data_IF_965030529548
#
_entry.id   IF_965030529548
#
_cell.length_a   1.000
_cell.length_b   1.000
_cell.length_c   1.000
_cell.angle_alpha   90.00
_cell.angle_beta   90.00
_cell.angle_gamma   90.00
#
_symmetry.space_group_name_H-M   'P 1'
#
loop_
_entity.id
_entity.type
_entity.pdbx_description
1 polymer ?
#
# COMPACT_ATOMS: atom_id res chain seq x y z
N UNK A 1 64.02 -34.74 -1.90
CA UNK A 1 63.20 -33.96 -2.94
C UNK A 1 63.00 -32.60 -2.35
N UNK A 2 63.50 -31.02 -3.14
CA UNK A 2 62.96 -29.85 -2.98
C UNK A 2 61.57 -29.81 -1.70
N UNK A 3 61.94 -28.63 -0.61
CA UNK A 3 62.34 -27.41 -0.56
C UNK A 3 61.71 -25.93 -1.28
N UNK A 4 61.09 -25.16 -0.70
CA UNK A 4 61.33 -24.01 -0.79
C UNK A 4 59.68 -23.30 -0.86
N UNK A 5 59.65 -22.22 0.49
CA UNK A 5 58.04 -21.76 1.35
C UNK A 5 57.60 -20.77 0.69
N UNK A 6 57.02 -19.88 1.88
CA UNK A 6 55.96 -18.53 2.06
C UNK A 6 56.41 -17.76 1.58
N UNK A 7 55.64 -17.04 1.17
CA UNK A 7 56.00 -15.22 1.14
C UNK A 7 54.54 -14.27 1.17
N UNK A 8 54.15 -13.41 2.54
CA UNK A 8 53.80 -12.50 2.66
C UNK A 8 52.40 -11.75 2.37
N UNK A 9 51.57 -11.63 3.38
CA UNK A 9 51.66 -9.92 4.02
C UNK A 9 51.30 -9.01 3.27
N UNK A 10 50.19 -7.62 3.23
CA UNK A 10 50.12 -6.73 3.54
C UNK A 10 48.65 -5.98 3.02
N UNK A 11 48.13 -5.52 3.58
CA UNK A 11 48.27 -4.04 4.62
C UNK A 11 47.41 -2.90 3.66
N UNK A 12 46.63 -2.28 4.00
CA UNK A 12 46.26 -0.81 4.08
C UNK A 12 45.96 0.37 2.81
N UNK A 13 45.34 0.34 2.59
CA UNK A 13 44.81 1.90 2.53
C UNK A 13 45.11 3.07 1.63
N UNK A 14 44.13 3.75 1.07
CA UNK A 14 43.68 5.27 0.85
C UNK A 14 44.87 5.75 -0.14
N UNK A 15 44.49 6.63 -0.89
CA UNK A 15 43.70 8.23 -0.24
C UNK A 15 43.25 8.99 -2.05
N UNK A 16 42.23 10.15 -2.05
CA UNK A 16 42.29 11.37 -2.65
C UNK A 16 41.13 10.85 -4.05
N UNK A 17 40.24 11.32 -3.56
CA UNK A 17 40.08 12.80 -3.95
C UNK A 17 40.61 13.65 -5.38
N UNK A 18 39.24 14.02 -5.93
CA UNK A 18 39.53 15.66 -6.52
C UNK A 18 38.18 15.85 -6.91
N UNK A 19 37.33 17.01 -6.83
CA UNK A 19 36.73 18.13 -7.50
C UNK A 19 35.21 18.13 -8.12
N UNK A 20 34.44 18.49 -8.05
CA UNK A 20 33.30 19.04 -9.11
C UNK A 20 33.68 20.06 -10.24
N UNK A 21 32.73 19.90 -10.81
CA UNK A 21 32.40 21.31 -11.81
C UNK A 21 32.26 21.08 -13.12
N UNK A 22 30.54 20.97 -13.52
CA UNK A 22 30.54 21.47 -15.05
C UNK A 22 29.17 20.33 -15.57
N UNK A 23 27.87 20.87 -16.48
CA UNK A 23 26.55 20.46 -16.55
C UNK A 23 26.85 19.79 -17.95
N UNK A 24 26.05 19.24 -18.38
CA UNK A 24 25.16 18.43 -19.69
C UNK A 24 26.04 17.50 -20.50
N UNK A 25 25.62 16.16 -20.54
CA UNK A 25 25.19 15.75 -21.61
C UNK A 25 24.46 14.05 -21.43
N UNK A 26 23.15 13.99 -22.07
CA UNK A 26 23.06 12.87 -23.03
C UNK A 26 22.96 11.46 -22.46
N UNK A 27 21.94 10.94 -21.78
CA UNK A 27 21.60 9.26 -22.69
C UNK A 27 22.03 8.36 -22.55
N UNK A 28 22.05 7.32 -21.47
CA UNK A 28 22.24 6.13 -21.88
C UNK A 28 21.18 5.33 -20.84
N UNK A 29 20.03 4.38 -21.66
CA UNK A 29 19.33 3.84 -21.33
C UNK A 29 19.53 2.27 -20.24
N UNK A 30 19.84 1.99 -19.61
CA UNK A 30 20.00 0.61 -18.60
C UNK A 30 18.42 -0.21 -18.29
N UNK A 31 18.13 -0.91 -19.05
CA UNK A 31 17.13 -1.89 -18.38
C UNK A 31 17.33 -3.25 -17.60
N UNK A 32 16.84 -3.03 -16.66
CA UNK A 32 17.04 -4.32 -16.31
C UNK A 32 15.95 -5.31 -16.31
N UNK A 33 16.31 -7.04 -16.95
CA UNK A 33 15.77 -7.89 -17.64
C UNK A 33 15.69 -9.07 -15.98
N UNK A 34 14.48 -9.52 -15.32
CA UNK A 34 14.75 -10.27 -14.36
C UNK A 34 13.74 -11.27 -15.29
N UNK A 35 13.99 -12.84 -15.39
CA UNK A 35 13.84 -14.11 -15.56
C UNK A 35 13.02 -14.23 -14.54
N UNK A 36 11.55 -15.22 -14.97
CA UNK A 36 11.24 -16.35 -14.54
C UNK A 36 10.44 -17.07 -16.09
N UNK A 37 10.78 -17.95 -16.13
CA UNK A 37 10.61 -19.03 -16.85
C UNK A 37 9.60 -20.05 -16.12
N UNK A 38 8.18 -19.81 -16.36
CA UNK A 38 7.06 -21.00 -16.79
C UNK A 38 6.26 -20.91 -17.54
N UNK A 39 6.32 -21.56 -18.82
CA UNK A 39 5.21 -21.81 -19.99
C UNK A 39 4.39 -21.05 -20.07
N UNK A 40 4.14 -20.63 -21.30
CA UNK A 40 3.10 -20.15 -22.36
C UNK A 40 2.55 -21.01 -23.14
N UNK A 41 1.23 -20.85 -23.25
CA UNK A 41 1.08 -20.15 -24.29
C UNK A 41 0.00 -19.13 -24.26
N UNK A 42 -0.29 -17.87 -24.13
CA UNK A 42 0.18 -17.47 -25.21
C UNK A 42 -0.78 -16.14 -25.65
N UNK A 43 -0.88 -14.89 -24.96
CA UNK A 43 -1.40 -13.57 -25.68
C UNK A 43 -0.87 -12.58 -24.83
N UNK A 44 0.15 -12.20 -25.38
CA UNK A 44 0.46 -10.81 -24.45
C UNK A 44 -0.07 -9.40 -25.08
N UNK A 45 -0.68 -8.88 -24.12
CA UNK A 45 -1.48 -7.48 -24.18
C UNK A 45 -0.53 -6.75 -23.67
N UNK A 46 0.01 -5.78 -24.63
CA UNK A 46 1.05 -4.71 -24.09
C UNK A 46 0.19 -3.43 -24.09
N UNK A 47 -0.04 -2.95 -22.94
CA UNK A 47 -1.03 -1.55 -22.97
C UNK A 47 0.18 -0.15 -22.54
N UNK A 48 0.23 0.93 -23.65
CA UNK A 48 1.42 1.77 -23.61
C UNK A 48 0.25 3.01 -23.37
N UNK A 49 0.95 3.73 -22.62
CA UNK A 49 0.41 4.95 -22.22
C UNK A 49 1.11 5.76 -23.11
N UNK A 50 0.48 6.54 -24.49
CA UNK A 50 1.97 7.49 -25.21
C UNK A 50 1.43 8.92 -24.58
N UNK A 51 2.15 9.40 -24.10
CA UNK A 51 2.67 10.77 -23.32
C UNK A 51 2.85 11.70 -24.92
N UNK A 52 2.01 12.40 -25.63
CA UNK A 52 2.14 13.24 -26.42
C UNK A 52 0.90 14.55 -26.01
N UNK A 53 0.76 15.49 -25.76
CA UNK A 53 0.01 16.23 -25.97
C UNK A 53 -1.01 16.66 -27.02
N UNK A 54 -1.99 16.31 -26.81
CA UNK A 54 -3.09 15.82 -27.77
C UNK A 54 -3.71 17.36 -28.14
N UNK A 55 -3.53 18.18 -29.69
CA UNK A 55 -4.37 19.07 -30.18
C UNK A 55 -5.48 19.39 -30.49
N UNK A 56 -6.09 18.27 -29.58
CA UNK A 56 -7.56 17.70 -29.62
C UNK A 56 -7.85 17.58 -28.58
N UNK A 57 -9.45 17.83 -28.37
CA UNK A 57 -10.14 18.32 -26.83
C UNK A 57 -10.84 16.86 -26.28
N UNK A 58 -9.77 15.65 -25.98
CA UNK A 58 -10.01 14.72 -25.71
C UNK A 58 -8.87 14.78 -24.31
N UNK A 59 -9.09 14.47 -23.36
CA UNK A 59 -9.03 15.25 -21.55
C UNK A 59 -7.53 13.77 -21.45
N UNK A 60 -7.57 13.05 -22.28
CA UNK A 60 -6.55 11.87 -22.51
C UNK A 60 -6.69 10.51 -23.32
N UNK A 61 -5.94 10.46 -24.17
CA UNK A 61 -6.20 9.38 -24.92
C UNK A 61 -5.18 8.63 -24.57
N UNK A 62 -5.46 6.91 -24.58
CA UNK A 62 -4.50 5.52 -24.66
C UNK A 62 -4.98 4.33 -25.93
N UNK A 63 -3.29 4.32 -26.47
CA UNK A 63 -3.02 3.55 -27.50
C UNK A 63 -3.19 1.84 -26.78
N UNK A 64 -3.72 1.18 -27.35
CA UNK A 64 -4.18 -0.24 -26.88
C UNK A 64 -3.59 -1.12 -28.52
N UNK A 65 -2.32 -1.63 -27.92
CA UNK A 65 -1.55 -1.86 -29.36
C UNK A 65 -1.65 -3.71 -28.85
N UNK A 66 -2.60 -4.28 -30.03
CA UNK A 66 -3.08 -5.57 -29.16
C UNK A 66 -2.46 -6.65 -30.60
N UNK A 67 -1.24 -7.73 -30.17
CA UNK A 67 -0.49 -8.66 -31.21
C UNK A 67 -1.54 -9.59 -31.46
N UNK A 68 -2.16 -9.55 -32.50
CA UNK A 68 -3.43 -10.49 -32.84
C UNK A 68 -2.82 -11.85 -34.01
N UNK A 69 -2.20 -12.80 -33.21
CA UNK A 69 -1.53 -13.78 -34.10
C UNK A 69 -2.77 -14.72 -34.89
N UNK A 70 -3.83 -14.58 -34.97
CA UNK A 70 -5.52 -14.71 -35.48
C UNK A 70 -5.96 -13.69 -35.83
N UNK A 71 -5.72 -12.75 -37.01
CA UNK A 71 -6.60 -12.06 -38.18
C UNK A 71 -7.62 -13.14 -38.74
N UNK A 72 -9.44 -12.81 -38.55
CA UNK A 72 -9.95 -13.74 -38.76
C UNK A 72 -10.40 -12.71 -40.68
N UNK A 73 -10.64 -11.60 -39.86
CA UNK A 73 -10.99 -10.89 -41.19
C UNK A 73 -10.53 -9.05 -41.15
N UNK A 74 -10.34 -8.47 -42.21
CA UNK A 74 -10.23 -7.10 -42.44
C UNK A 74 -11.16 -6.36 -42.63
N UNK A 75 -11.71 -5.54 -41.97
CA UNK A 75 -11.76 -4.50 -41.56
C UNK A 75 -12.77 -3.65 -42.90
N UNK A 76 -13.57 -3.77 -43.19
CA UNK A 76 -14.11 -3.15 -44.19
C UNK A 76 -14.35 -0.92 -43.80
N UNK A 77 -13.92 -0.36 -44.88
CA UNK A 77 -13.75 0.95 -44.31
C UNK A 77 -14.97 1.85 -44.37
N UNK A 78 -15.66 2.02 -43.35
CA UNK A 78 -17.23 2.51 -42.49
C UNK A 78 -16.33 3.32 -41.81
N UNK A 79 -16.76 5.10 -41.85
CA UNK A 79 -16.76 5.59 -40.66
C UNK A 79 -16.82 4.96 -39.37
N UNK A 80 -15.86 5.91 -38.34
CA UNK A 80 -15.87 4.92 -37.42
C UNK A 80 -16.38 5.85 -36.11
N UNK A 81 -17.35 5.42 -35.16
CA UNK A 81 -18.00 6.21 -34.30
C UNK A 81 -17.90 5.37 -33.16
N UNK A 82 -17.74 6.10 -31.72
CA UNK A 82 -17.29 5.57 -30.32
C UNK A 82 -18.46 4.13 -29.99
N UNK A 83 -19.76 4.31 -30.85
CA UNK A 83 -20.82 3.52 -30.77
C UNK A 83 -19.85 1.39 -31.15
N UNK A 84 -19.49 1.93 -32.34
CA UNK A 84 -18.73 0.91 -33.38
C UNK A 84 -17.80 0.10 -32.56
N UNK A 85 -17.31 0.68 -31.88
CA UNK A 85 -15.70 0.02 -30.66
C UNK A 85 -16.10 -1.76 -30.49
N UNK A 86 -17.44 -1.81 -29.73
CA UNK A 86 -17.33 -3.06 -29.87
C UNK A 86 -17.90 -4.27 -30.74
N UNK A 87 -18.53 -3.68 -31.75
CA UNK A 87 -18.88 -4.54 -32.80
C UNK A 87 -17.54 -5.02 -33.73
N UNK A 88 -16.60 -3.92 -33.68
CA UNK A 88 -15.37 -3.77 -34.51
C UNK A 88 -14.52 -5.20 -33.82
N UNK A 89 -14.18 -4.99 -32.57
CA UNK A 89 -13.54 -6.15 -31.88
C UNK A 89 -14.40 -7.46 -32.29
N UNK A 90 -15.31 -7.23 -32.23
CA UNK A 90 -16.04 -8.80 -32.10
C UNK A 90 -15.60 -8.91 -33.50
N UNK A 91 -15.52 -8.30 -34.53
CA UNK A 91 -15.29 -8.77 -35.89
C UNK A 91 -13.64 -9.03 -36.13
N UNK A 92 -13.41 -8.62 -35.46
CA UNK A 92 -11.42 -9.32 -35.60
C UNK A 92 -10.92 -9.90 -34.20
N UNK A 93 -12.15 -9.98 -33.19
CA UNK A 93 -11.03 -11.39 -32.69
C UNK A 93 -12.18 -12.47 -32.44
N UNK A 94 -11.69 -13.52 -32.23
CA UNK A 94 -12.07 -15.01 -31.77
C UNK A 94 -12.97 -14.72 -30.69
N UNK A 95 -14.49 -14.93 -30.73
CA UNK A 95 -15.31 -14.61 -29.19
C UNK A 95 -14.74 -15.00 -28.25
N UNK A 96 -13.60 -14.20 -27.33
CA UNK A 96 -13.83 -14.56 -26.54
C UNK A 96 -14.71 -13.90 -25.17
N UNK A 97 -15.09 -15.46 -24.24
CA UNK A 97 -16.25 -14.73 -23.38
C UNK A 97 -15.63 -13.64 -22.56
N UNK A 98 -16.36 -12.28 -23.08
CA UNK A 98 -16.08 -11.09 -22.46
C UNK A 98 -17.11 -11.16 -21.38
N UNK A 99 -17.28 -11.18 -19.88
CA UNK A 99 -18.00 -11.13 -18.86
C UNK A 99 -18.44 -9.56 -18.78
N UNK A 100 -19.07 -9.01 -19.39
CA UNK A 100 -19.98 -7.76 -19.61
C UNK A 100 -20.17 -7.21 -17.81
N UNK A 101 -19.42 -6.61 -17.05
CA UNK A 101 -19.27 -6.09 -15.89
C UNK A 101 -20.60 -4.93 -16.01
N UNK A 102 -21.83 -4.93 -15.86
CA UNK A 102 -22.23 -3.71 -16.22
C UNK A 102 -22.26 -2.94 -14.83
N UNK A 103 -20.75 -1.95 -14.49
CA UNK A 103 -20.85 -0.99 -13.98
C UNK A 103 -21.99 0.10 -14.08
N UNK A 104 -22.55 0.24 -13.27
CA UNK A 104 -23.26 1.69 -12.58
C UNK A 104 -22.58 2.42 -12.09
N UNK A 105 -22.64 3.48 -12.43
CA UNK A 105 -22.02 4.68 -11.84
C UNK A 105 -22.30 5.00 -10.30
N UNK A 106 -22.76 4.42 -9.90
CA UNK A 106 -23.29 4.51 -8.78
C UNK A 106 -21.39 4.67 -7.91
N UNK A 107 -21.49 5.47 -7.10
CA UNK A 107 -19.99 6.14 -7.14
C UNK A 107 -18.65 5.34 -6.74
N UNK A 108 -17.99 5.69 -7.26
CA UNK A 108 -16.58 5.34 -7.32
C UNK A 108 -16.13 5.56 -5.52
N UNK A 109 -15.74 4.13 -4.88
CA UNK A 109 -15.46 4.04 -3.33
C UNK A 109 -14.78 5.27 -3.07
N UNK A 110 -14.73 5.85 -1.58
CA UNK A 110 -13.72 6.89 -1.03
C UNK A 110 -12.56 6.31 -0.97
N UNK A 111 -12.24 5.25 -0.90
CA UNK A 111 -11.25 4.58 -0.56
C UNK A 111 -10.68 2.88 -1.44
N UNK A 112 -10.01 2.94 -2.33
CA UNK A 112 -9.71 1.81 -3.01
C UNK A 112 -8.52 1.04 -2.63
N UNK A 113 -9.10 -0.21 -2.06
CA UNK A 113 -8.29 -1.43 -1.49
C UNK A 113 -7.06 -1.92 -2.00
N UNK A 114 -5.80 -1.87 -1.98
CA UNK A 114 -4.55 -1.98 -2.69
C UNK A 114 -4.09 -3.60 -2.41
N UNK A 115 -3.52 -4.08 -1.14
CA UNK A 115 -2.83 -5.14 -0.51
C UNK A 115 -2.86 -5.18 1.33
N UNK A 116 -2.77 -5.83 1.83
CA UNK A 116 -2.57 -6.27 2.92
C UNK A 116 -1.06 -6.86 3.22
N UNK A 117 -0.68 -6.33 4.45
CA UNK A 117 0.53 -6.96 5.02
C UNK A 117 0.45 -6.83 6.71
N UNK A 118 1.47 -7.73 7.05
CA UNK A 118 1.40 -8.08 8.31
C UNK A 118 2.77 -7.91 8.93
N UNK A 119 2.42 -7.30 10.38
CA UNK A 119 3.41 -6.09 10.94
C UNK A 119 3.29 -6.47 12.53
N UNK A 120 4.40 -6.83 13.27
CA UNK A 120 4.89 -7.07 14.60
C UNK A 120 4.54 -5.29 14.73
N UNK A 121 3.95 -5.00 16.11
CA UNK A 121 4.11 -3.48 16.83
C UNK A 121 4.26 -3.76 17.69
N UNK A 122 4.99 -2.29 18.23
CA UNK A 122 5.37 -1.87 19.63
C UNK A 122 5.28 -0.84 19.89
N UNK A 123 5.18 0.22 21.13
CA UNK A 123 5.25 1.17 21.08
C UNK A 123 6.35 1.86 21.80
N UNK A 124 6.75 3.00 21.67
CA UNK A 124 7.98 3.49 22.41
C UNK A 124 8.45 2.97 23.14
N UNK A 125 8.35 2.42 24.14
CA UNK A 125 8.23 1.83 25.49
C UNK A 125 8.11 0.50 25.50
N UNK A 126 8.20 -0.11 24.38
CA UNK A 126 8.21 -1.73 23.90
C UNK A 126 7.38 -2.72 24.40
N UNK A 127 6.07 -1.55 24.83
CA UNK A 127 5.03 -2.48 24.95
C UNK A 127 4.22 -3.31 23.51
N UNK A 128 3.30 -4.39 23.72
CA UNK A 128 3.09 -4.78 22.50
C UNK A 128 1.43 -5.32 23.06
N UNK A 129 0.59 -5.18 21.83
CA UNK A 129 -0.67 -5.13 22.25
C UNK A 129 -1.25 -6.96 22.56
N UNK A 130 -2.06 -6.87 23.09
CA UNK A 130 -2.39 -8.13 23.57
C UNK A 130 -3.81 -7.99 23.42
N UNK A 131 -4.81 -9.06 22.89
CA UNK A 131 -6.35 -9.14 23.08
C UNK A 131 -6.91 -10.28 24.11
N UNK A 132 -7.27 -9.32 24.87
CA UNK A 132 -8.00 -9.68 26.56
C UNK A 132 -10.07 -10.04 25.94
N UNK A 133 -10.38 -10.36 26.55
CA UNK A 133 -11.12 -11.27 26.58
C UNK A 133 -12.47 -10.10 26.62
N UNK A 134 -13.79 -9.63 26.48
CA UNK A 134 -14.35 -10.41 25.52
C UNK A 134 -13.97 -9.80 24.22
N UNK A 135 -13.30 -8.63 24.07
CA UNK A 135 -12.67 -8.15 22.58
C UNK A 135 -11.96 -6.81 22.72
N UNK A 136 -11.11 -6.40 24.09
CA UNK A 136 -10.47 -5.36 24.02
C UNK A 136 -8.53 -5.87 24.11
N UNK A 137 -8.44 -4.63 23.14
CA UNK A 137 -6.73 -4.87 22.74
C UNK A 137 -6.53 -3.88 24.09
N UNK A 138 -5.22 -4.34 24.90
CA UNK A 138 -4.57 -3.96 25.55
C UNK A 138 -2.59 -4.10 25.70
N UNK A 139 -1.96 -3.03 25.65
CA UNK A 139 -0.88 -2.79 25.63
C UNK A 139 0.00 -3.10 27.00
N UNK A 140 1.11 -3.97 26.72
CA UNK A 140 1.99 -4.53 28.33
C UNK A 140 3.27 -4.94 27.19
N UNK A 141 3.97 -4.89 28.52
CA UNK A 141 5.04 -5.73 27.98
C UNK A 141 4.71 -7.26 28.59
N UNK A 142 5.51 -7.83 27.17
CA UNK A 142 5.31 -9.42 27.03
C UNK A 142 7.02 -10.19 28.03
N UNK A 143 6.67 -11.20 28.68
CA UNK A 143 8.38 -11.77 28.88
C UNK A 143 8.26 -13.54 29.16
N UNK A 144 9.10 -13.65 28.05
CA UNK A 144 9.30 -15.26 28.34
C UNK A 144 8.49 -15.61 27.65
N UNK A 145 7.77 -17.03 27.67
CA UNK A 145 6.43 -17.77 26.91
C UNK A 145 5.55 -17.40 26.15
N UNK A 146 4.59 -15.97 27.22
CA UNK A 146 4.00 -15.43 26.82
C UNK A 146 3.92 -14.59 25.79
N UNK A 147 5.08 -14.02 25.34
CA UNK A 147 5.06 -13.56 23.74
C UNK A 147 4.52 -14.16 22.84
N UNK A 148 3.96 -15.14 22.87
CA UNK A 148 2.82 -15.86 21.88
C UNK A 148 1.66 -15.11 21.76
N UNK A 149 1.10 -14.51 23.01
CA UNK A 149 -0.20 -13.69 23.27
C UNK A 149 0.63 -12.40 22.21
N UNK A 150 1.56 -11.96 21.77
CA UNK A 150 1.46 -10.78 21.15
C UNK A 150 0.77 -10.65 19.71
N UNK A 151 -0.27 -9.70 19.87
CA UNK A 151 -0.93 -9.54 18.29
C UNK A 151 -0.06 -9.33 17.65
N UNK A 152 -0.16 -9.74 16.00
CA UNK A 152 0.29 -8.97 14.84
C UNK A 152 -0.85 -8.17 14.15
N UNK A 153 -0.36 -6.84 13.85
CA UNK A 153 -1.57 -6.07 12.96
C UNK A 153 -1.61 -6.71 11.29
N UNK A 154 -2.87 -6.80 10.80
CA UNK A 154 -2.60 -6.97 9.43
C UNK A 154 -2.89 -5.50 8.61
N UNK A 155 -2.32 -5.45 8.44
CA UNK A 155 -2.56 -3.45 7.90
C UNK A 155 -3.01 -3.56 6.43
N UNK A 156 -3.99 -3.36 6.03
CA UNK A 156 -4.58 -3.46 4.46
C UNK A 156 -4.25 -1.72 4.11
N UNK A 157 -4.15 -1.78 3.26
CA UNK A 157 -3.47 -0.23 2.39
C UNK A 157 -4.64 0.02 1.40
N UNK A 158 -4.63 1.27 1.29
CA UNK A 158 -5.66 1.70 -0.35
C UNK A 158 -5.14 2.72 -0.01
N UNK A 159 -5.85 3.34 -1.38
CA UNK A 159 -5.95 4.37 -2.14
C UNK A 159 -7.04 5.33 -2.19
N UNK A 160 -6.51 6.75 -1.83
CA UNK A 160 -7.52 7.08 -1.96
C UNK A 160 -8.18 7.96 -3.24
N UNK A 161 -9.47 7.95 -3.44
CA UNK A 161 -10.20 8.51 -4.76
C UNK A 161 -9.74 9.81 -5.43
N UNK A 162 -9.24 10.80 -4.36
CA UNK A 162 -8.73 11.98 -5.06
C UNK A 162 -7.45 12.34 -4.69
N UNK A 163 -6.17 12.48 -5.29
CA UNK A 163 -5.09 13.35 -4.72
C UNK A 163 -5.42 14.23 -4.05
N UNK A 164 -6.15 14.70 -3.07
CA UNK A 164 -6.57 15.01 -2.01
C UNK A 164 -5.55 14.61 -0.95
N UNK A 165 -4.60 15.82 -1.09
CA UNK A 165 -2.90 15.08 -0.72
C UNK A 165 -2.07 15.59 -1.84
N UNK A 166 -1.86 16.77 -1.90
CA UNK A 166 -0.08 17.08 -2.95
C UNK A 166 0.09 16.18 -2.69
N UNK A 167 1.50 15.56 -3.81
CA UNK A 167 2.16 14.82 -3.88
C UNK A 167 3.80 15.38 -2.49
N UNK A 168 3.60 14.66 -1.59
CA UNK A 168 4.15 14.65 -0.82
C UNK A 168 3.68 14.81 0.90
N UNK A 169 2.17 14.36 1.22
CA UNK A 169 1.93 14.44 2.73
C UNK A 169 2.22 13.16 3.14
N UNK A 170 3.16 12.62 2.78
CA UNK A 170 3.63 11.50 3.70
C UNK A 170 2.07 10.43 4.49
N UNK A 171 1.10 10.47 4.20
CA UNK A 171 0.24 9.72 5.22
C UNK A 171 -0.53 8.83 4.47
N UNK A 172 -0.38 7.51 4.22
CA UNK A 172 -0.85 6.47 3.56
C UNK A 172 -1.92 5.88 4.14
N UNK A 173 -3.07 5.95 4.28
CA UNK A 173 -4.81 5.67 4.26
C UNK A 173 -4.61 3.83 4.62
N UNK A 174 -5.38 3.68 5.70
CA UNK A 174 -5.09 2.25 6.35
C UNK A 174 -5.90 1.48 6.87
N UNK A 175 -6.39 0.38 7.13
CA UNK A 175 -7.10 0.10 7.95
C UNK A 175 -6.58 -1.34 8.83
N UNK A 176 -6.64 -1.12 10.31
CA UNK A 176 -6.09 -2.09 11.16
C UNK A 176 -6.52 -3.13 11.50
N UNK A 177 -6.19 -3.99 10.78
CA UNK A 177 -6.99 -5.51 11.48
C UNK A 177 -6.01 -6.07 12.66
N UNK A 178 -6.59 -7.26 13.04
CA UNK A 178 -6.05 -8.36 13.90
C UNK A 178 -5.40 -9.28 13.43
N UNK A 179 -4.78 -9.64 13.37
CA UNK A 179 -3.97 -10.93 12.53
C UNK A 179 -4.82 -12.29 12.82
N UNK A 180 -5.50 -13.01 12.42
CA UNK A 180 -5.82 -13.89 13.18
C UNK A 180 -7.11 -14.08 13.39
N UNK A 181 -7.65 -12.91 13.52
CA UNK A 181 -9.04 -12.41 13.84
C UNK A 181 -9.63 -11.86 12.69
N UNK A 182 -10.93 -11.90 12.99
CA UNK A 182 -11.95 -10.85 11.57
C UNK A 182 -12.18 -9.18 12.46
N UNK A 183 -11.73 -8.67 13.07
CA UNK A 183 -11.76 -7.76 14.40
C UNK A 183 -10.55 -6.86 13.41
N UNK A 184 -11.21 -5.44 13.57
CA UNK A 184 -10.70 -4.12 12.64
C UNK A 184 -10.64 -3.10 13.94
N UNK A 185 -9.58 -2.39 14.23
CA UNK A 185 -9.97 -1.14 14.53
C UNK A 185 -10.21 -0.21 13.45
N UNK A 186 -11.21 0.43 14.73
CA UNK A 186 -12.72 1.04 14.35
C UNK A 186 -12.49 2.49 15.06
N UNK A 187 -13.01 3.91 15.20
CA UNK A 187 -13.34 5.22 15.42
C UNK A 187 -14.49 5.49 15.93
N UNK A 188 -15.20 5.58 16.63
CA UNK A 188 -16.45 5.84 16.58
C UNK A 188 -17.10 6.92 17.80
N UNK A 189 -18.16 7.90 17.68
CA UNK A 189 -18.23 8.87 18.91
C UNK A 189 -19.35 7.54 19.58
N UNK A 190 -18.72 7.88 21.20
CA UNK A 190 -19.68 7.38 22.36
C UNK A 190 -19.49 8.16 23.04
N UNK A 191 -20.96 8.43 23.66
CA UNK A 191 -21.06 9.93 24.03
C UNK A 191 -20.78 11.25 23.14
N UNK A 192 -19.55 11.46 23.94
CA UNK A 192 -19.14 13.45 23.95
C UNK A 192 -18.24 13.31 23.37
N UNK A 193 -17.58 11.83 23.26
CA UNK A 193 -15.74 12.05 22.86
C UNK A 193 -15.64 10.54 21.59
N UNK A 194 -14.86 11.08 21.22
CA UNK A 194 -14.52 9.22 19.97
C UNK A 194 -13.50 8.73 20.90
N UNK A 195 -13.96 7.33 20.25
CA UNK A 195 -13.50 5.91 21.30
C UNK A 195 -12.97 5.11 20.05
N UNK A 196 -11.95 4.77 20.31
CA UNK A 196 -11.45 3.35 19.38
C UNK A 196 -11.81 1.96 19.83
N UNK A 197 -12.68 1.20 19.22
CA UNK A 197 -13.34 0.29 19.53
C UNK A 197 -13.29 -1.15 18.49
N UNK A 198 -12.90 -2.05 18.69
CA UNK A 198 -12.74 -3.49 17.83
C UNK A 198 -14.28 -4.37 16.98
N UNK A 199 -14.14 -3.72 16.20
CA UNK A 199 -15.24 -4.54 15.43
C UNK A 199 -15.13 -5.79 14.39
N UNK A 200 -16.25 -6.61 14.34
CA UNK A 200 -15.87 -7.48 13.37
C UNK A 200 -16.24 -7.14 12.08
N UNK A 201 -15.06 -7.28 10.84
CA UNK A 201 -15.74 -6.48 9.70
C UNK A 201 -15.28 -7.30 8.62
N UNK A 202 -15.52 -7.11 7.32
CA UNK A 202 -14.59 -7.75 5.77
C UNK A 202 -14.22 -5.85 5.20
N UNK A 203 -13.05 -5.80 5.77
CA UNK A 203 -12.70 -3.84 5.42
C UNK A 203 -11.68 -4.82 4.21
N UNK A 204 -11.19 -5.97 3.23
CA UNK A 204 -10.61 -6.28 2.77
C UNK A 204 -11.05 -6.12 1.30
N UNK A 205 -11.75 -5.12 0.98
CA UNK A 205 -12.58 -4.28 0.16
C UNK A 205 -12.35 -3.15 -0.23
N UNK A 206 -13.26 -2.40 -1.09
CA UNK A 206 -13.14 -0.91 -1.85
C UNK A 206 -14.13 -0.20 -0.70
N UNK A 207 -13.44 0.91 0.17
CA UNK A 207 -14.51 1.77 0.62
C UNK A 207 -15.77 2.57 0.32
N UNK A 208 -16.89 2.17 0.40
CA UNK A 208 -17.64 2.96 -0.38
C UNK A 208 -18.73 4.06 0.01
N UNK A 209 -18.50 4.48 1.28
CA UNK A 209 -19.25 5.07 2.20
C UNK A 209 -18.59 5.69 3.52
N UNK A 210 -18.75 7.12 3.60
CA UNK A 210 -18.05 7.86 4.79
C UNK A 210 -18.12 7.23 6.26
N UNK A 211 -19.75 6.18 6.08
CA UNK A 211 -19.46 6.02 7.78
C UNK A 211 -18.48 4.63 7.60
N UNK A 212 -18.05 3.75 6.74
CA UNK A 212 -16.78 2.86 6.86
C UNK A 212 -15.57 3.70 6.76
N UNK A 213 -15.46 5.01 6.52
CA UNK A 213 -14.52 5.91 7.24
C UNK A 213 -13.83 5.95 8.53
N UNK A 214 -14.83 5.11 9.15
CA UNK A 214 -14.23 5.05 11.10
C UNK A 214 -13.27 4.45 11.02
N UNK A 215 -13.12 3.15 10.12
CA UNK A 215 -12.47 2.06 9.47
C UNK A 215 -10.82 2.18 9.22
N UNK A 216 -10.85 3.63 8.71
CA UNK A 216 -9.43 4.15 8.01
C UNK A 216 -8.77 4.39 8.60
N UNK A 217 -7.15 4.58 9.12
CA UNK A 217 -6.62 5.65 9.44
C UNK A 217 -5.08 6.10 8.83
N UNK A 218 -4.54 7.09 9.03
CA UNK A 218 -3.63 7.78 8.05
C UNK A 218 -2.24 7.18 9.11
N UNK A 219 -1.92 6.28 8.10
CA UNK A 219 -0.43 5.61 8.75
C UNK A 219 0.85 7.01 8.60
N UNK A 220 1.31 7.24 9.39
CA UNK A 220 2.19 8.56 9.30
C UNK A 220 3.57 7.75 9.67
N UNK A 221 4.59 7.90 8.70
CA UNK A 221 6.20 7.64 8.87
C UNK A 221 6.80 8.55 9.43
N UNK A 222 7.71 8.34 10.23
CA UNK A 222 8.80 8.92 10.55
C UNK A 222 10.30 7.94 9.94
N UNK A 223 10.78 8.46 8.55
CA UNK A 223 12.17 7.39 7.79
C UNK A 223 13.32 7.87 9.13
N UNK A 224 13.38 8.79 9.77
CA UNK A 224 14.66 9.34 10.56
C UNK A 224 14.38 8.24 11.66
N UNK A 225 13.34 8.24 12.19
CA UNK A 225 13.08 7.91 13.29
C UNK A 225 12.65 6.31 13.13
N UNK A 226 12.30 6.20 12.08
CA UNK A 226 11.74 4.75 12.09
C UNK A 226 10.88 4.40 13.61
N UNK A 227 10.18 5.61 13.53
CA UNK A 227 8.97 5.23 14.06
C UNK A 227 7.28 5.68 13.25
N UNK A 228 6.27 5.24 13.86
CA UNK A 228 4.63 5.43 13.04
C UNK A 228 4.30 5.97 13.96
N UNK A 229 2.90 6.73 13.90
CA UNK A 229 1.55 7.00 14.09
C UNK A 229 0.55 6.31 13.50
N UNK A 230 -0.69 6.25 13.69
CA UNK A 230 -2.10 6.00 13.06
C UNK A 230 -2.59 7.45 13.47
N UNK A 231 -3.20 7.99 12.84
CA UNK A 231 -4.06 9.85 13.28
C UNK A 231 -5.78 8.64 12.46
N UNK A 232 -6.55 8.64 13.23
CA UNK A 232 -7.94 8.54 12.51
C UNK A 232 -8.24 9.56 11.27
N UNK A 233 -8.77 8.64 10.39
CA UNK A 233 -9.49 9.54 9.17
C UNK A 233 -11.29 10.58 9.40
N UNK A 234 -11.85 9.23 10.29
CA UNK A 234 -13.10 9.69 10.85
C UNK A 234 -13.30 10.54 12.16
N UNK A 235 -11.50 11.23 12.79
CA UNK A 235 -11.73 11.67 13.79
C UNK A 235 -10.22 12.67 13.37
N UNK A 236 -10.20 13.47 12.82
CA UNK A 236 -8.63 14.14 12.29
C UNK A 236 -7.91 14.65 13.54
N UNK A 237 -6.73 14.63 13.89
CA UNK A 237 -6.03 15.55 14.70
C UNK A 237 -6.45 14.18 16.12
N UNK A 238 -6.85 12.93 15.99
CA UNK A 238 -6.77 11.88 17.09
C UNK A 238 -6.20 10.68 16.44
N UNK A 239 -5.16 10.53 17.17
CA UNK A 239 -4.06 9.38 17.15
C UNK A 239 -4.70 8.09 17.93
N UNK A 240 -4.24 6.75 17.22
CA UNK A 240 -4.07 5.79 18.31
C UNK A 240 -2.67 6.24 19.32
N UNK A 241 -3.81 5.34 20.59
CA UNK A 241 -2.41 5.37 21.49
C UNK A 241 -2.67 4.59 22.64
N UNK A 242 -1.30 3.88 23.50
CA UNK A 242 -1.41 3.69 24.92
C UNK A 242 -1.25 4.43 25.95
N UNK A 243 -1.73 3.79 26.87
CA UNK A 243 -1.33 4.77 28.96
C UNK A 243 0.27 4.40 28.82
N UNK A 244 0.60 4.98 29.78
CA UNK A 244 2.31 4.72 30.43
C UNK A 244 2.00 3.72 31.14
N UNK A 245 0.67 3.25 31.60
CA UNK A 245 0.46 2.07 32.83
C UNK A 245 0.59 0.86 32.02
N UNK A 246 1.33 -0.03 32.66
CA UNK A 246 0.60 -1.22 31.63
C UNK A 246 -0.47 -2.29 31.62
N UNK A 247 -0.67 -2.25 30.89
CA UNK A 247 -2.24 -3.26 30.88
C UNK A 247 -3.14 -2.67 30.78
N UNK A 248 -3.23 -1.41 29.93
CA UNK A 248 -4.26 -0.74 30.07
C UNK A 248 -5.03 -0.71 28.38
N UNK A 249 -6.14 -0.51 28.58
CA UNK A 249 -7.00 -0.95 26.88
C UNK A 249 -5.91 -0.03 25.98
N UNK A 250 -5.73 0.10 24.85
CA UNK A 250 -5.47 0.81 23.45
C UNK A 250 -6.73 1.63 23.31
N UNK A 251 -6.55 2.92 23.06
CA UNK A 251 -7.70 4.16 22.76
C UNK A 251 -7.08 5.30 21.65
N UNK A 252 -7.44 6.33 21.76
CA UNK A 252 -7.40 7.34 20.81
C UNK A 252 -6.77 8.83 21.47
N UNK A 253 -6.09 9.58 21.39
CA UNK A 253 -5.85 10.80 22.04
C UNK A 253 -5.84 12.20 21.43
N UNK A 254 -6.50 12.93 21.09
CA UNK A 254 -5.68 14.30 20.64
C UNK A 254 -4.68 14.83 21.52
N UNK A 255 -3.93 14.52 22.11
CA UNK A 255 -2.57 14.98 22.58
C UNK A 255 -1.86 13.86 22.32
N UNK A 256 -0.90 13.37 21.67
CA UNK A 256 -0.10 12.46 21.46
C UNK A 256 0.88 12.82 21.70
N UNK A 257 1.41 12.11 22.91
CA UNK A 257 2.96 11.88 23.79
C UNK A 257 3.11 13.15 24.67
N UNK A 258 1.90 13.29 25.05
CA UNK A 258 1.85 14.25 26.41
C UNK A 258 1.69 13.43 27.90
N UNK A 259 1.04 12.43 27.69
CA UNK A 259 0.43 11.39 29.04
C UNK A 259 0.47 10.54 28.48
N UNK A 260 0.45 10.24 27.36
CA UNK A 260 0.18 8.68 26.92
C UNK A 260 1.03 8.67 25.72
N UNK A 261 1.54 7.24 25.07
CA UNK A 261 2.76 6.93 24.14
C UNK A 261 1.17 6.26 22.39
N UNK A 262 1.56 7.49 21.55
CA UNK A 262 1.07 7.45 20.39
C UNK A 262 2.02 7.11 19.41
N UNK A 263 3.08 7.15 19.67
CA UNK A 263 4.32 6.55 18.66
C UNK A 263 4.68 5.30 18.55
N UNK A 264 5.25 4.44 17.41
CA UNK A 264 4.89 2.93 17.03
C UNK A 264 6.36 2.61 16.65
N UNK A 265 6.52 1.52 16.88
CA UNK A 265 7.36 0.66 15.71
C UNK A 265 7.23 -0.32 15.21
N UNK A 266 7.17 -0.69 13.85
CA UNK A 266 6.58 -1.66 13.14
C UNK A 266 7.71 -2.71 12.34
N UNK A 267 7.62 -3.54 12.63
CA UNK A 267 8.74 -4.53 12.03
C UNK A 267 7.81 -5.47 11.19
N UNK A 268 8.15 -5.68 9.60
CA UNK A 268 7.50 -6.47 8.68
C UNK A 268 8.19 -7.78 8.43
N UNK A 269 8.02 -9.13 8.41
CA UNK A 269 8.40 -10.06 7.56
C UNK A 269 7.76 -10.48 6.23
#
# INVERSE_FOLDING_TARGET
MAFVPDLDTLESSSLNEETFYGPDCLCLEKKPCLDSEVTSPGVGIQVTVANRHPTRTFRQAATLVVAVTKLLRQPTHKGFTDSDLGGFLDDIFEPVSFQQIKGSYAGAPVYRYTRSQSFDILDIDHKCFVLEPPTQLVALHLQGPATRQKVKLNIALYRPRSSQGGPGTGRVPVALGIKGYQLYMSCVMSGAEPVLQLEEADVRRDIESVELTRFIFYRLDSPTERTTRFESAAFPGWFVCTSLQPRQPVGITNQPDQVNIATYELSGR
#
